data_IF_490492298608
#
_entry.id   IF_490492298608
#
_cell.length_a   1.000
_cell.length_b   1.000
_cell.length_c   1.000
_cell.angle_alpha   90.00
_cell.angle_beta   90.00
_cell.angle_gamma   90.00
#
_symmetry.space_group_name_H-M   'P 1'
#
loop_
_entity.id
_entity.type
_entity.pdbx_description
1 polymer ?
#
# COMPACT_ATOMS: atom_id res chain seq x y z
N UNK A 1 -14.57 -7.19 17.37
CA UNK A 1 -13.57 -6.02 17.90
C UNK A 1 -13.01 -5.04 16.89
N UNK A 2 -13.67 -3.58 17.71
CA UNK A 2 -13.93 -2.03 16.64
C UNK A 2 -12.09 -2.07 16.03
N UNK A 3 -11.84 -1.74 14.90
CA UNK A 3 -11.06 -2.22 14.36
C UNK A 3 -10.17 -0.61 14.38
N UNK A 4 -8.94 -1.06 14.79
CA UNK A 4 -8.19 1.29 14.93
C UNK A 4 -7.66 1.06 14.07
N UNK A 5 -7.33 2.50 13.86
CA UNK A 5 -6.24 3.14 13.15
C UNK A 5 -6.03 4.46 13.63
N UNK A 6 -4.66 4.24 13.81
CA UNK A 6 -3.46 5.60 13.91
C UNK A 6 -3.60 6.35 12.87
N UNK A 7 -4.25 7.90 12.40
CA UNK A 7 -4.06 8.95 11.95
C UNK A 7 -3.37 10.15 12.76
N UNK A 8 -2.16 10.69 11.77
CA UNK A 8 -1.67 11.76 12.81
C UNK A 8 -1.66 12.78 11.36
N UNK A 9 -1.31 14.01 11.64
CA UNK A 9 -1.12 15.21 10.96
C UNK A 9 0.35 14.93 10.62
N UNK A 10 1.15 14.70 9.32
CA UNK A 10 2.60 14.58 9.16
C UNK A 10 2.62 15.55 7.95
N UNK A 11 2.93 17.09 8.35
CA UNK A 11 3.44 18.16 7.62
C UNK A 11 4.34 17.85 6.10
N UNK A 12 5.31 17.17 7.02
CA UNK A 12 6.84 16.89 6.28
C UNK A 12 7.28 15.84 6.53
N UNK A 13 8.17 14.85 5.75
CA UNK A 13 9.17 14.20 5.42
C UNK A 13 9.79 13.93 6.70
N UNK A 14 10.30 15.18 7.61
CA UNK A 14 11.33 14.74 8.68
C UNK A 14 10.40 14.09 9.99
N UNK A 15 9.55 14.28 10.26
CA UNK A 15 8.31 13.85 11.13
C UNK A 15 8.00 12.44 10.56
N UNK A 16 7.97 12.03 9.45
CA UNK A 16 7.49 10.65 8.96
C UNK A 16 8.21 8.97 9.73
N UNK A 17 9.31 9.35 10.24
CA UNK A 17 9.69 8.33 10.80
C UNK A 17 9.07 8.46 12.52
N UNK A 18 9.19 9.55 13.18
CA UNK A 18 7.65 9.82 14.58
C UNK A 18 6.87 8.92 14.09
N UNK A 19 6.22 9.01 13.31
CA UNK A 19 5.19 8.92 13.27
C UNK A 19 5.02 6.94 12.44
N UNK A 20 5.79 6.35 11.91
CA UNK A 20 6.32 4.64 11.86
C UNK A 20 6.27 4.30 13.17
N UNK A 21 7.21 4.88 13.91
CA UNK A 21 8.10 4.24 15.34
C UNK A 21 6.98 4.20 16.18
N UNK A 22 5.74 4.74 16.10
CA UNK A 22 4.34 4.71 16.49
C UNK A 22 3.61 3.67 16.14
N UNK A 23 3.28 3.79 14.59
CA UNK A 23 2.56 2.61 13.96
C UNK A 23 3.12 1.57 14.35
N UNK A 24 4.31 1.30 14.54
CA UNK A 24 5.35 -0.24 14.86
C UNK A 24 4.80 -0.74 16.64
N UNK A 25 5.01 0.30 17.31
CA UNK A 25 4.19 0.30 18.76
C UNK A 25 3.27 0.17 18.81
N UNK A 26 2.62 0.70 18.38
CA UNK A 26 1.12 0.53 18.35
C UNK A 26 0.41 -0.86 17.12
N UNK A 27 0.85 -1.31 16.26
CA UNK A 27 0.16 -2.53 15.89
C UNK A 27 1.48 -3.88 15.26
N UNK A 28 2.73 -3.00 15.92
CA UNK A 28 3.76 -4.54 15.48
C UNK A 28 3.39 -5.36 16.07
N UNK A 29 4.15 -6.77 15.97
CA UNK A 29 4.09 -8.12 16.37
C UNK A 29 4.86 -8.52 16.69
N UNK A 30 4.85 -9.37 17.55
CA UNK A 30 6.42 -9.89 18.65
C UNK A 30 6.71 -10.97 17.68
N UNK A 31 7.38 -11.59 18.20
CA UNK A 31 8.09 -13.35 18.27
C UNK A 31 8.44 -13.94 16.72
N UNK A 32 8.97 -12.64 15.70
CA UNK A 32 9.47 -12.98 14.35
C UNK A 32 11.42 -12.11 14.13
N UNK A 33 11.76 -13.02 13.29
CA UNK A 33 12.91 -12.89 12.90
C UNK A 33 13.48 -11.95 11.85
N UNK A 34 12.17 -11.88 10.91
CA UNK A 34 12.46 -11.55 9.56
C UNK A 34 10.96 -10.67 9.23
N UNK A 35 11.19 -9.62 8.53
CA UNK A 35 9.97 -9.00 7.68
C UNK A 35 9.93 -8.48 6.81
N UNK A 36 9.25 -8.39 5.95
CA UNK A 36 8.89 -7.71 4.45
C UNK A 36 8.67 -6.68 4.43
N UNK A 37 9.12 -5.66 3.82
CA UNK A 37 8.55 -4.11 4.01
C UNK A 37 8.42 -3.78 2.03
N UNK A 38 7.45 -3.47 2.20
CA UNK A 38 6.40 -3.63 0.69
C UNK A 38 6.24 -1.88 0.19
N UNK A 39 7.62 -1.74 -0.34
CA UNK A 39 6.41 -0.20 -0.71
C UNK A 39 5.83 0.38 -1.81
N UNK A 40 5.69 1.46 -2.02
CA UNK A 40 4.64 1.63 -3.43
C UNK A 40 5.66 2.31 -4.39
N UNK A 41 6.49 1.95 -4.85
CA UNK A 41 8.07 2.42 -5.80
C UNK A 41 6.66 2.87 -7.25
N UNK A 42 6.12 1.31 -7.97
CA UNK A 42 5.55 1.90 -9.27
C UNK A 42 6.84 2.13 -10.39
N UNK A 43 7.43 2.99 -10.00
CA UNK A 43 8.91 3.57 -11.49
C UNK A 43 9.71 4.43 -10.33
N UNK A 44 10.79 4.50 -11.04
CA UNK A 44 11.68 5.50 -10.65
C UNK A 44 11.00 7.19 -10.72
N UNK A 45 10.94 7.70 -9.50
CA UNK A 45 9.84 9.24 -9.78
C UNK A 45 10.78 9.54 -9.03
N UNK A 46 10.63 11.43 -8.96
CA UNK A 46 10.54 12.18 -8.01
C UNK A 46 9.63 12.06 -6.50
N UNK A 47 10.08 11.72 -5.27
CA UNK A 47 9.34 11.37 -4.08
C UNK A 47 8.44 12.24 -4.15
N UNK A 48 9.01 13.58 -4.23
CA UNK A 48 7.47 14.90 -3.96
C UNK A 48 6.77 14.80 -5.45
N UNK A 49 6.13 13.72 -5.93
CA UNK A 49 5.44 13.75 -6.79
C UNK A 49 3.68 13.26 -6.78
N UNK A 50 3.80 12.64 -5.35
CA UNK A 50 3.02 12.07 -4.63
C UNK A 50 2.61 10.69 -5.62
N UNK A 51 3.46 10.39 -6.42
CA UNK A 51 3.27 9.25 -7.39
C UNK A 51 3.66 7.66 -6.45
N UNK A 52 5.15 8.04 -5.60
CA UNK A 52 5.50 6.75 -4.84
C UNK A 52 5.41 7.25 -3.34
N UNK A 53 6.01 5.89 -2.86
CA UNK A 53 6.40 6.18 -1.73
C UNK A 53 7.50 7.07 -1.18
N UNK A 54 7.41 7.80 -0.37
CA UNK A 54 8.37 8.63 -0.55
C UNK A 54 10.17 7.64 0.91
N UNK A 55 11.19 8.25 -0.02
CA UNK A 55 12.22 7.03 1.08
C UNK A 55 12.36 7.19 1.94
N UNK A 56 12.31 8.28 2.95
CA UNK A 56 12.31 8.38 4.43
C UNK A 56 11.27 7.30 5.17
N UNK A 57 10.19 7.18 4.32
CA UNK A 57 8.75 6.30 5.12
C UNK A 57 9.51 5.25 4.80
N UNK A 58 10.39 4.23 3.61
CA UNK A 58 10.74 3.00 3.85
C UNK A 58 12.27 2.97 5.12
N UNK A 59 13.17 4.10 4.48
CA UNK A 59 13.83 4.01 5.65
C UNK A 59 13.59 3.91 7.28
N UNK A 60 12.41 4.45 7.69
CA UNK A 60 12.43 4.60 8.94
C UNK A 60 11.66 3.25 9.02
N UNK A 61 10.77 2.49 7.93
CA UNK A 61 10.02 1.32 8.39
C UNK A 61 11.21 0.15 8.48
N UNK A 62 12.14 0.53 7.85
CA UNK A 62 13.71 -0.24 8.10
C UNK A 62 14.13 -0.33 9.67
N UNK A 63 14.16 1.22 9.77
CA UNK A 63 15.05 0.90 10.90
C UNK A 63 13.80 0.58 12.34
N UNK A 64 12.60 0.98 12.32
CA UNK A 64 11.99 0.89 13.29
C UNK A 64 11.91 -0.94 13.22
N UNK A 65 12.02 -1.37 12.34
CA UNK A 65 11.74 -3.00 12.26
C UNK A 65 12.99 -3.83 13.20
N UNK A 66 14.45 -2.89 12.64
CA UNK A 66 16.16 -3.20 13.30
C UNK A 66 15.65 -2.83 14.66
N UNK A 67 15.38 -1.72 15.47
CA UNK A 67 15.02 -1.32 16.66
C UNK A 67 14.07 -2.15 17.54
N UNK A 68 13.20 -3.01 16.45
CA UNK A 68 12.21 -4.35 17.03
C UNK A 68 12.56 -5.57 17.16
N UNK A 69 14.24 -5.68 16.75
CA UNK A 69 14.67 -7.22 16.50
C UNK A 69 14.67 -7.53 14.87
N UNK A 70 13.97 -7.46 14.30
CA UNK A 70 13.38 -7.80 13.02
C UNK A 70 15.16 -7.85 11.99
N UNK A 71 15.06 -8.86 11.07
CA UNK A 71 15.78 -8.25 9.87
C UNK A 71 14.75 -8.33 8.70
N UNK A 72 14.52 -6.80 8.06
CA UNK A 72 13.87 -6.23 6.84
C UNK A 72 14.74 -6.61 5.83
N UNK A 73 13.29 -7.26 4.93
CA UNK A 73 13.51 -7.18 3.75
C UNK A 73 12.75 -6.53 2.84
N UNK A 74 12.88 -5.66 2.27
CA UNK A 74 13.01 -4.73 1.24
C UNK A 74 12.19 -5.15 -0.13
N UNK A 75 11.35 -5.57 -0.69
CA UNK A 75 11.04 -6.08 -1.44
C UNK A 75 10.33 -4.88 -2.25
N UNK A 76 10.08 -5.00 -3.87
CA UNK A 76 9.04 -4.31 -4.86
C UNK A 76 9.23 -4.53 -6.26
N UNK A 77 7.78 -5.00 -6.62
CA UNK A 77 7.82 -4.76 -8.42
C UNK A 77 7.19 -3.72 -8.66
N UNK A 78 7.71 -3.11 -9.87
CA UNK A 78 7.23 -1.73 -10.89
C UNK A 78 6.66 -2.11 -11.93
N UNK A 79 6.50 -1.29 -12.51
CA UNK A 79 5.69 -1.13 -14.24
C UNK A 79 6.91 -1.73 -15.29
N UNK A 80 8.42 -1.37 -14.71
CA UNK A 80 9.02 -1.70 -15.53
C UNK A 80 10.16 -2.66 -14.71
N UNK A 81 10.91 -3.50 -15.71
CA UNK A 81 11.90 -4.48 -14.94
C UNK A 81 12.81 -3.94 -14.08
N UNK A 82 13.25 -2.65 -14.09
CA UNK A 82 14.53 -2.04 -13.54
C UNK A 82 13.66 -0.89 -12.45
N UNK A 83 12.45 -0.91 -12.20
CA UNK A 83 12.07 0.00 -11.63
C UNK A 83 11.95 0.00 -9.93
N UNK A 84 12.26 -0.88 -9.58
CA UNK A 84 12.85 -1.09 -7.91
C UNK A 84 14.24 -1.13 -8.02
N UNK A 85 15.25 -1.67 -9.07
CA UNK A 85 16.34 -1.33 -8.62
C UNK A 85 16.96 0.15 -8.85
N UNK A 86 16.51 1.04 -10.01
CA UNK A 86 16.37 2.13 -9.91
C UNK A 86 16.13 2.99 -8.54
N UNK A 87 14.94 2.79 -8.15
CA UNK A 87 14.76 3.77 -6.69
C UNK A 87 15.47 2.73 -5.37
N UNK A 88 16.03 1.46 -5.53
CA UNK A 88 17.11 1.04 -4.47
C UNK A 88 18.21 1.72 -4.62
N UNK A 89 18.79 1.95 -6.13
CA UNK A 89 19.94 2.65 -6.60
C UNK A 89 20.01 3.90 -5.74
N UNK A 90 19.32 4.71 -5.97
CA UNK A 90 19.25 5.99 -6.18
C UNK A 90 18.06 6.39 -4.39
N UNK A 91 17.74 6.30 -3.88
CA UNK A 91 17.08 6.86 -2.54
C UNK A 91 17.87 5.37 -1.50
N UNK A 92 18.62 6.55 -0.84
CA UNK A 92 19.48 6.10 0.62
C UNK A 92 18.40 5.01 1.40
N UNK A 93 18.15 3.83 1.23
CA UNK A 93 17.33 3.09 2.08
C UNK A 93 17.59 2.47 3.77
N UNK A 94 18.55 3.04 3.79
CA UNK A 94 19.88 2.78 4.59
C UNK A 94 20.62 1.63 4.48
N UNK A 95 21.90 1.22 5.19
CA UNK A 95 22.96 0.29 4.93
C UNK A 95 22.64 -1.03 5.48
N UNK A 96 23.01 -1.81 4.34
CA UNK A 96 22.95 -3.51 5.16
C UNK A 96 21.23 -3.73 5.21
N UNK A 97 20.88 -3.27 3.97
CA UNK A 97 19.11 -3.48 3.67
C UNK A 97 19.47 -4.62 2.48
N UNK A 98 18.57 -5.68 2.41
CA UNK A 98 18.54 -6.58 1.31
C UNK A 98 17.19 -6.10 0.83
N UNK A 99 17.49 -5.79 -0.08
CA UNK A 99 16.70 -5.25 -1.22
C UNK A 99 16.68 -6.14 -2.47
N UNK A 100 15.13 -6.50 -3.33
CA UNK A 100 14.30 -7.60 -4.04
C UNK A 100 13.48 -6.61 -5.15
N UNK A 101 14.68 -7.17 -6.05
CA UNK A 101 13.21 -6.34 -7.08
C UNK A 101 12.71 -7.83 -7.58
N UNK A 102 11.11 -8.02 -7.64
CA UNK A 102 10.65 -9.00 -7.52
C UNK A 102 10.28 -9.04 -9.32
N UNK A 103 10.76 -8.08 -10.26
CA UNK A 103 10.01 -8.19 -11.63
C UNK A 103 11.67 -8.97 -12.09
N UNK A 104 12.52 -9.45 -11.20
CA UNK A 104 13.87 -9.73 -11.99
C UNK A 104 13.90 -11.63 -11.15
N UNK A 105 12.75 -12.01 -10.31
CA UNK A 105 12.92 -13.30 -10.12
C UNK A 105 12.00 -13.99 -10.73
N UNK A 106 11.92 -15.46 -10.74
CA UNK A 106 11.21 -16.38 -10.65
C UNK A 106 9.91 -15.82 -10.27
N UNK A 107 9.05 -16.66 -11.05
CA UNK A 107 7.84 -16.73 -10.96
C UNK A 107 7.17 -17.75 -10.65
N UNK A 108 6.52 -18.22 -9.18
CA UNK A 108 5.85 -19.42 -8.97
C UNK A 108 4.15 -19.05 -9.22
N UNK A 109 3.77 -20.30 -9.29
CA UNK A 109 2.22 -20.60 -9.61
C UNK A 109 1.80 -20.77 -8.59
N UNK A 110 0.50 -20.11 -7.85
CA UNK A 110 0.13 -20.49 -6.56
C UNK A 110 -1.37 -20.57 -6.76
N UNK A 111 -2.20 -21.56 -6.07
CA UNK A 111 -3.52 -21.44 -6.12
C UNK A 111 -3.80 -20.27 -5.29
N UNK A 112 -4.75 -19.47 -5.71
CA UNK A 112 -5.78 -18.53 -4.92
C UNK A 112 -7.16 -19.06 -4.12
N UNK A 113 -7.80 -19.78 -5.30
CA UNK A 113 -9.34 -20.15 -4.42
C UNK A 113 -10.07 -19.02 -4.65
N UNK A 114 -9.73 -18.01 -5.04
CA UNK A 114 -10.50 -16.95 -4.76
C UNK A 114 -11.98 -16.97 -5.54
N UNK A 115 -13.02 -15.61 -5.24
CA UNK A 115 -13.87 -16.09 -6.28
C UNK A 115 -14.18 -15.66 -7.61
N UNK A 116 -13.29 -14.54 -7.98
CA UNK A 116 -12.55 -14.17 -9.51
C UNK A 116 -11.24 -14.44 -9.90
N UNK A 117 -10.14 -14.70 -8.65
CA UNK A 117 -8.77 -14.97 -8.81
C UNK A 117 -8.83 -16.12 -8.49
N UNK A 118 -8.66 -17.29 -9.66
CA UNK A 118 -8.52 -18.67 -9.18
C UNK A 118 -6.66 -19.04 -8.89
N UNK A 119 -5.64 -18.63 -9.45
CA UNK A 119 -4.65 -18.69 -9.35
C UNK A 119 -3.61 -17.58 -9.68
N UNK A 120 -2.85 -17.52 -9.99
CA UNK A 120 -1.57 -16.15 -9.72
C UNK A 120 -0.17 -16.51 -10.07
N UNK A 121 0.61 -16.23 -10.91
CA UNK A 121 2.14 -16.11 -10.50
C UNK A 121 3.07 -14.92 -9.55
N UNK A 122 3.07 -15.51 -8.18
CA UNK A 122 3.69 -14.49 -7.66
C UNK A 122 5.47 -14.59 -7.44
N UNK A 123 6.31 -13.51 -7.52
CA UNK A 123 7.89 -13.59 -7.44
C UNK A 123 8.06 -14.47 -5.89
N UNK A 124 9.37 -15.03 -6.55
CA UNK A 124 9.56 -15.98 -5.58
C UNK A 124 9.45 -15.77 -4.03
N UNK A 125 10.72 -14.14 -4.17
CA UNK A 125 10.39 -13.56 -2.29
C UNK A 125 9.26 -13.28 -1.72
N UNK A 126 8.10 -13.13 -2.49
CA UNK A 126 7.17 -12.84 -1.82
C UNK A 126 6.36 -13.76 -1.25
N UNK A 127 7.14 -15.19 -1.79
CA UNK A 127 6.39 -16.15 -1.30
C UNK A 127 6.28 -16.21 0.24
N UNK A 128 7.18 -15.34 0.83
CA UNK A 128 7.64 -15.63 2.32
C UNK A 128 6.41 -14.91 2.48
N UNK A 129 5.60 -13.74 2.62
CA UNK A 129 4.62 -13.11 3.09
C UNK A 129 3.61 -14.12 3.24
N UNK A 130 3.19 -15.26 3.26
CA UNK A 130 2.48 -16.57 2.95
C UNK A 130 2.56 -16.81 4.56
N UNK A 131 3.92 -17.04 4.98
CA UNK A 131 4.51 -17.51 6.83
C UNK A 131 5.17 -16.21 7.19
N UNK A 132 5.56 -15.61 7.05
CA UNK A 132 5.93 -14.49 7.12
C UNK A 132 5.28 -12.97 7.80
N UNK A 133 5.58 -12.07 8.45
CA UNK A 133 4.92 -10.52 8.39
C UNK A 133 5.15 -9.83 7.60
N UNK A 134 4.67 -8.89 6.54
CA UNK A 134 5.00 -8.46 6.42
C UNK A 134 4.31 -6.80 6.44
N UNK A 135 5.08 -5.62 5.99
CA UNK A 135 4.39 -4.05 6.18
C UNK A 135 4.04 -3.60 4.60
N UNK A 136 3.07 -3.35 4.39
CA UNK A 136 2.47 -2.66 3.36
C UNK A 136 2.69 -0.90 3.55
N UNK A 137 3.58 -0.38 2.57
CA UNK A 137 3.64 1.41 2.61
C UNK A 137 3.39 1.80 1.47
N UNK A 138 1.95 2.03 0.86
CA UNK A 138 1.43 1.91 0.01
C UNK A 138 1.34 3.88 0.12
N UNK A 139 1.13 4.76 -0.99
CA UNK A 139 0.50 5.97 -1.34
C UNK A 139 -0.83 6.63 -1.44
N UNK A 140 -1.43 7.39 -0.60
CA UNK A 140 -2.07 8.22 -0.88
C UNK A 140 -2.22 8.51 -2.34
N UNK A 141 -2.87 7.61 -3.08
CA UNK A 141 -3.08 7.81 -4.70
C UNK A 141 -4.22 7.66 -5.35
N UNK A 142 -4.76 8.50 -6.20
CA UNK A 142 -5.49 7.94 -7.05
C UNK A 142 -5.47 6.76 -7.80
N UNK A 143 -6.54 5.95 -8.44
CA UNK A 143 -6.27 5.49 -9.68
C UNK A 143 -7.67 5.18 -10.57
N UNK A 144 -7.53 5.26 -11.54
CA UNK A 144 -8.22 4.82 -13.04
C UNK A 144 -9.56 3.59 -12.61
N UNK A 145 -8.70 2.73 -12.69
CA UNK A 145 -9.78 1.66 -12.18
C UNK A 145 -10.09 1.40 -11.31
N UNK A 146 -9.67 1.73 -10.37
CA UNK A 146 -9.99 1.09 -8.89
C UNK A 146 -10.47 2.07 -7.92
N UNK A 147 -10.27 3.76 -8.15
CA UNK A 147 -10.76 4.79 -7.35
C UNK A 147 -9.31 5.30 -6.66
N UNK A 148 -8.67 4.29 -5.87
CA UNK A 148 -7.80 4.41 -5.00
C UNK A 148 -6.26 3.43 -5.29
N UNK A 149 -5.11 3.59 -4.64
CA UNK A 149 -4.22 2.85 -4.57
C UNK A 149 -4.43 1.96 -3.51
N UNK A 150 -3.72 2.70 -2.68
CA UNK A 150 -3.72 2.49 -0.79
C UNK A 150 -3.05 0.93 -0.76
N UNK A 151 -3.73 0.68 0.35
CA UNK A 151 -3.12 -0.85 0.90
C UNK A 151 -3.27 -2.21 0.29
N UNK A 152 -4.98 -2.37 0.00
CA UNK A 152 -5.43 -3.47 -0.38
C UNK A 152 -4.55 -3.57 -2.13
N UNK A 153 -4.35 -2.80 -2.84
CA UNK A 153 -3.88 -2.70 -4.19
C UNK A 153 -2.78 -2.72 -4.12
N UNK A 154 -2.37 -2.44 -3.01
CA UNK A 154 -1.01 -2.47 -3.22
C UNK A 154 0.31 -4.01 -3.51
N UNK A 155 -0.43 -4.79 -2.59
CA UNK A 155 -0.43 -5.78 -3.27
C UNK A 155 0.04 -6.91 -4.42
N UNK A 156 -0.86 -6.19 -5.81
CA UNK A 156 -0.43 -6.39 -6.94
C UNK A 156 1.24 -6.08 -7.21
N UNK A 157 1.89 -5.67 -6.55
CA UNK A 157 3.23 -5.33 -6.72
C UNK A 157 4.27 -6.90 -6.36
N UNK A 158 3.51 -7.44 -6.17
CA UNK A 158 4.27 -9.33 -5.44
C UNK A 158 3.86 -10.40 -6.92
N UNK A 159 3.09 -9.83 -7.49
CA UNK A 159 2.45 -10.01 -8.90
C UNK A 159 3.68 -10.25 -10.33
N UNK A 160 3.47 -11.52 -11.20
CA UNK A 160 4.09 -10.84 -12.64
C UNK A 160 3.87 -10.00 -13.16
N UNK A 161 4.68 -9.07 -13.63
CA UNK A 161 4.00 -8.25 -14.76
C UNK A 161 4.55 -8.24 -16.31
N UNK A 162 3.70 -8.14 -17.43
CA UNK A 162 2.37 -6.78 -17.15
C UNK A 162 1.06 -8.28 -16.19
N UNK A 163 0.47 -6.88 -15.78
CA UNK A 163 -0.42 -8.03 -14.29
C UNK A 163 -1.87 -7.39 -14.94
N UNK A 164 -1.90 -7.08 -16.43
CA UNK A 164 -3.33 -7.18 -17.16
C UNK A 164 -4.22 -8.02 -16.82
N UNK A 165 -3.87 -9.26 -16.89
CA UNK A 165 -4.90 -10.19 -16.15
C UNK A 165 -5.67 -9.61 -15.03
N UNK A 166 -5.12 -9.13 -13.78
CA UNK A 166 -5.77 -8.67 -13.16
C UNK A 166 -7.02 -7.88 -12.83
N UNK A 167 -6.93 -6.95 -14.64
CA UNK A 167 -7.87 -5.82 -14.95
C UNK A 167 -9.05 -5.84 -14.91
N UNK A 168 -9.95 -6.53 -15.66
CA UNK A 168 -11.16 -7.78 -15.61
C UNK A 168 -11.51 -8.35 -14.44
N UNK A 169 -12.87 -7.57 -13.80
CA UNK A 169 -13.09 -8.06 -12.74
C UNK A 169 -12.16 -7.67 -11.32
N UNK A 170 -11.74 -6.95 -11.81
CA UNK A 170 -9.93 -6.24 -10.92
C UNK A 170 -10.16 -5.85 -9.02
N UNK A 171 -11.75 -5.52 -8.98
CA UNK A 171 -12.14 -5.32 -7.31
C UNK A 171 -12.21 -6.51 -6.72
N UNK A 172 -13.11 -7.44 -7.40
CA UNK A 172 -12.98 -8.88 -6.61
C UNK A 172 -11.61 -10.03 -6.33
N UNK A 173 -10.89 -9.38 -7.39
CA UNK A 173 -9.73 -10.17 -7.42
C UNK A 173 -8.69 -9.61 -6.69
N UNK A 174 -8.84 -7.88 -6.18
CA UNK A 174 -8.06 -7.83 -4.73
C UNK A 174 -8.29 -8.13 -3.79
N UNK A 175 -9.55 -8.33 -3.73
CA UNK A 175 -10.55 -9.05 -2.56
C UNK A 175 -9.02 -10.30 -2.29
N UNK A 176 -9.73 -11.39 -3.38
CA UNK A 176 -9.08 -12.60 -3.54
C UNK A 176 -7.66 -12.83 -3.20
N UNK A 177 -6.65 -11.65 -3.91
CA UNK A 177 -5.52 -11.63 -3.49
C UNK A 177 -4.73 -11.38 -2.04
N UNK A 178 -6.25 -10.47 -1.46
CA UNK A 178 -5.93 -10.22 -0.32
C UNK A 178 -6.01 -11.40 0.45
N UNK A 179 -6.82 -12.06 0.19
CA UNK A 179 -7.35 -13.23 1.50
C UNK A 179 -6.02 -14.12 0.84
N UNK A 180 -5.45 -14.21 0.37
CA UNK A 180 -3.71 -15.03 0.26
C UNK A 180 -2.70 -13.62 0.88
N UNK A 181 -2.09 -12.88 0.48
CA UNK A 181 -1.22 -11.82 1.22
C UNK A 181 -1.89 -10.48 1.87
N UNK A 182 -2.25 -10.83 2.87
CA UNK A 182 -2.94 -10.25 4.37
C UNK A 182 -1.56 -9.32 5.31
N UNK A 183 -1.72 -7.81 5.00
CA UNK A 183 -0.07 -7.18 6.01
C UNK A 183 -0.40 -7.44 6.77
N UNK A 184 0.60 -6.95 7.99
CA UNK A 184 0.58 -7.40 9.71
C UNK A 184 0.50 -6.20 9.86
N UNK A 185 0.75 -5.39 9.14
CA UNK A 185 0.86 -3.59 9.47
C UNK A 185 0.90 -3.29 7.98
N UNK A 186 -0.10 -2.28 7.89
CA UNK A 186 -0.01 -1.04 6.40
C UNK A 186 0.32 0.56 7.39
N UNK A 187 1.24 1.01 6.05
CA UNK A 187 1.26 2.51 7.20
C UNK A 187 1.17 3.39 5.97
N UNK A 188 0.23 4.05 5.33
CA UNK A 188 -0.57 4.40 4.21
C UNK A 188 0.00 6.31 4.36
N UNK A 189 1.32 6.56 3.29
CA UNK A 189 2.46 7.65 3.13
C UNK A 189 1.52 8.51 2.42
N UNK A 190 0.18 10.00 3.12
CA UNK A 190 0.00 10.98 2.70
C UNK A 190 0.06 12.20 2.93
N UNK A 191 1.74 12.18 3.25
CA UNK A 191 2.38 13.42 3.26
C UNK A 191 2.04 14.54 1.86
N UNK A 192 2.73 13.73 1.05
CA UNK A 192 2.29 14.30 -0.39
C UNK A 192 1.69 13.03 -1.08
N UNK A 193 0.22 13.26 -1.43
CA UNK A 193 -0.50 12.19 -2.22
C UNK A 193 -0.76 12.53 -3.51
N UNK A 194 -0.90 11.88 -4.65
CA UNK A 194 -0.93 11.64 -5.59
C UNK A 194 -2.64 11.68 -6.41
N UNK A 195 -2.85 12.97 -7.13
CA UNK A 195 -3.81 13.23 -7.53
C UNK A 195 -4.22 13.10 -9.18
N UNK A 196 -5.14 13.14 -9.37
CA UNK A 196 -5.76 13.59 -11.10
C UNK A 196 -5.08 11.82 -12.02
N UNK A 197 -4.09 11.48 -11.43
CA UNK A 197 -3.50 10.17 -12.47
C UNK A 197 -2.57 9.67 -11.47
N UNK A 198 -2.77 8.03 -11.61
CA UNK A 198 -1.91 6.92 -10.75
C UNK A 198 -0.14 7.29 -11.41
N UNK A 199 0.16 7.45 -12.41
CA UNK A 199 1.09 7.57 -12.81
C UNK A 199 2.03 8.57 -13.25
N UNK A 200 0.94 9.77 -13.47
CA UNK A 200 1.35 11.00 -13.82
C UNK A 200 0.93 12.12 -12.76
N UNK A 201 0.66 11.66 -11.28
CA UNK A 201 0.46 13.06 -10.56
C UNK A 201 0.32 13.77 -10.61
N UNK A 202 -0.58 14.79 -10.11
CA UNK A 202 -0.58 16.48 -9.28
C UNK A 202 -0.34 16.09 -8.11
N UNK A 203 0.92 16.65 -7.31
CA UNK A 203 1.29 16.36 -6.12
C UNK A 203 0.18 17.09 -5.55
N UNK A 204 -0.25 16.62 -4.26
CA UNK A 204 -0.84 17.24 -3.53
C UNK A 204 -0.62 17.37 -1.30
N UNK A 205 0.26 18.04 -1.29
CA UNK A 205 0.15 18.21 0.02
C UNK A 205 -1.05 17.82 0.98
N UNK A 206 -1.17 16.22 1.26
CA UNK A 206 -2.34 16.23 2.21
C UNK A 206 -1.95 16.23 3.74
N UNK A 207 -0.56 16.10 3.69
CA UNK A 207 -0.04 16.17 5.22
C UNK A 207 -0.61 15.24 6.56
N UNK A 208 -0.65 14.33 5.91
CA UNK A 208 -1.12 13.07 7.31
C UNK A 208 -0.99 11.70 6.52
N UNK A 209 -0.20 10.84 8.11
CA UNK A 209 -0.18 9.52 7.30
C UNK A 209 -1.54 8.70 8.15
N UNK A 210 -1.19 7.53 7.92
CA UNK A 210 -2.52 6.53 8.16
C UNK A 210 -1.96 5.05 8.63
N UNK A 211 -2.18 4.66 9.72
CA UNK A 211 -1.95 2.88 10.04
C UNK A 211 -2.27 2.12 10.41
N UNK A 212 -2.21 1.27 10.86
CA UNK A 212 -3.53 -0.03 11.27
C UNK A 212 -2.81 -1.50 10.93
N UNK A 213 -3.29 -2.57 11.83
CA UNK A 213 -2.83 -3.56 11.59
C UNK A 213 -4.06 -4.27 10.80
N UNK A 214 -5.16 -3.74 10.17
CA UNK A 214 -6.28 -3.96 9.53
C UNK A 214 -6.29 -3.11 8.25
N UNK A 215 -5.85 -3.91 7.04
CA UNK A 215 -5.62 -3.16 6.00
C UNK A 215 -7.09 -2.11 5.34
N UNK A 216 -8.03 -3.07 5.73
CA UNK A 216 -9.60 -2.56 4.62
C UNK A 216 -9.90 -1.69 5.71
N UNK A 217 -9.76 -1.56 7.23
CA UNK A 217 -9.90 -0.27 8.26
C UNK A 217 -8.91 0.78 8.10
N UNK A 218 -7.38 0.54 7.46
CA UNK A 218 -7.09 1.67 6.44
C UNK A 218 -7.34 2.51 5.42
N UNK A 219 -7.50 1.36 4.64
CA UNK A 219 -8.25 1.65 3.30
C UNK A 219 -9.02 2.60 3.41
N UNK A 220 -10.21 2.51 4.46
CA UNK A 220 -11.55 2.66 4.23
C UNK A 220 -11.25 4.46 4.96
N UNK A 221 -10.34 4.40 6.14
CA UNK A 221 -10.08 5.61 6.61
C UNK A 221 -9.14 6.84 5.61
N UNK A 222 -8.74 5.90 4.67
CA UNK A 222 -7.70 6.62 3.86
C UNK A 222 -8.16 7.36 2.39
N UNK A 223 -9.13 6.56 2.23
CA UNK A 223 -10.42 6.84 1.54
C UNK A 223 -11.24 7.64 1.90
N UNK A 224 -11.74 8.32 2.74
CA UNK A 224 -12.33 9.21 3.50
C UNK A 224 -11.53 10.78 3.78
N UNK A 225 -10.66 10.64 4.21
CA UNK A 225 -9.54 11.09 3.88
C UNK A 225 -9.50 12.01 2.72
N UNK A 226 -9.12 11.48 1.55
CA UNK A 226 -9.22 11.75 0.37
C UNK A 226 -10.77 12.03 -0.16
N UNK A 227 -11.38 12.28 0.62
CA UNK A 227 -12.97 12.67 0.37
C UNK A 227 -13.49 11.80 -0.63
N UNK A 228 -13.21 11.06 -0.59
CA UNK A 228 -13.90 9.43 -1.25
C UNK A 228 -14.94 8.92 -0.09
N UNK A 229 -15.93 8.13 -0.50
CA UNK A 229 -17.09 7.33 0.51
C UNK A 229 -16.69 6.00 0.15
N UNK A 230 -15.98 5.45 1.41
CA UNK A 230 -15.11 4.26 1.08
C UNK A 230 -15.96 3.05 0.77
N UNK A 231 -17.52 3.33 0.89
CA UNK A 231 -18.68 2.22 0.53
C UNK A 231 -18.36 2.19 -1.16
N UNK A 232 -18.48 3.49 -1.62
CA UNK A 232 -18.19 3.35 -2.84
C UNK A 232 -16.84 3.14 -3.90
N UNK A 233 -16.12 2.60 -2.94
CA UNK A 233 -14.87 2.10 -3.44
C UNK A 233 -14.89 0.45 -3.36
N UNK A 234 -15.70 0.23 -4.75
CA UNK A 234 -16.14 -1.10 -4.60
C UNK A 234 -15.02 -2.63 -3.85
N UNK A 235 -13.57 -2.12 -4.30
CA UNK A 235 -13.00 -3.31 -3.42
C UNK A 235 -12.55 -3.29 -1.81
N UNK A 236 -12.89 -1.76 -1.85
CA UNK A 236 -13.24 -1.28 -0.12
C UNK A 236 -14.29 -1.99 0.38
N UNK A 237 -15.33 -1.87 -0.17
CA UNK A 237 -16.64 -1.82 0.36
C UNK A 237 -16.97 -4.25 0.68
N UNK A 238 -15.89 -4.13 -0.85
CA UNK A 238 -16.01 -6.13 -0.84
C UNK A 238 -15.41 -6.85 0.15
N UNK A 239 -14.19 -6.25 0.64
CA UNK A 239 -13.17 -6.37 1.20
C UNK A 239 -13.95 -6.41 3.04
N UNK A 240 -14.41 -5.31 3.36
CA UNK A 240 -15.23 -5.38 4.57
C UNK A 240 -16.24 -6.31 4.53
N UNK A 241 -17.11 -6.72 3.95
CA UNK A 241 -18.25 -7.48 3.62
C UNK A 241 -17.80 -8.91 3.56
N UNK A 242 -16.21 -9.46 3.31
CA UNK A 242 -15.75 -10.69 2.95
C UNK A 242 -14.75 -11.08 3.99
N UNK A 243 -14.08 -9.83 4.56
CA UNK A 243 -13.49 -10.00 6.39
C UNK A 243 -14.14 -9.57 7.31
N UNK A 244 -15.26 -9.16 7.20
CA UNK A 244 -16.03 -9.01 8.77
C UNK A 244 -15.42 -7.39 9.35
N UNK A 245 -15.38 -6.64 8.28
CA UNK A 245 -14.96 -4.79 9.22
C UNK A 245 -16.04 -4.53 8.98
N UNK A 246 -16.78 -3.99 10.18
CA UNK A 246 -18.09 -3.02 9.97
C UNK A 246 -17.43 -1.45 9.74
N UNK A 247 -17.31 -0.87 8.93
CA UNK A 247 -16.95 0.25 8.01
C UNK A 247 -17.49 1.30 9.75
N UNK A 248 -18.57 1.76 10.18
CA UNK A 248 -18.97 2.83 10.75
C UNK A 248 -18.14 2.60 12.12
N UNK A 249 -17.52 1.02 12.74
CA UNK A 249 -17.13 1.42 14.18
C UNK A 249 -15.48 1.47 13.96
N UNK A 250 -15.22 1.54 12.84
CA UNK A 250 -13.32 1.84 12.90
C UNK A 250 -13.39 3.10 13.79
N UNK A 251 -12.19 2.53 14.89
CA UNK A 251 -12.03 3.92 15.81
C UNK A 251 -10.44 4.65 15.19
N UNK A 252 -10.65 5.50 15.25
CA UNK A 252 -9.85 6.95 14.80
C UNK A 252 -9.05 7.19 16.09
N UNK A 253 -7.80 7.75 16.16
CA UNK A 253 -7.41 8.30 17.41
C UNK A 253 -7.37 9.93 17.13
N UNK A 254 -8.09 10.36 16.33
CA UNK A 254 -8.70 11.44 16.22
C UNK A 254 -9.79 11.63 15.00
N UNK A 255 -10.89 12.99 15.97
CA UNK A 255 -11.27 13.31 14.65
C UNK A 255 -10.58 13.88 13.28
N UNK A 256 -11.13 12.52 12.33
CA UNK A 256 -10.19 13.07 10.53
C UNK A 256 -11.45 14.16 9.85
N UNK A 257 -12.46 14.57 10.06
CA UNK A 257 -13.12 15.36 9.73
C UNK A 257 -12.29 17.11 8.43
N UNK A 258 -11.50 17.50 9.66
CA UNK A 258 -10.63 18.42 9.44
C UNK A 258 -9.15 18.19 8.66
N UNK A 259 -8.97 16.73 8.53
CA UNK A 259 -8.00 16.46 7.62
C UNK A 259 -8.08 16.05 6.13
N UNK A 260 -9.56 16.07 6.11
CA UNK A 260 -9.81 15.51 4.94
C UNK A 260 -9.19 16.39 3.53
N UNK A 261 -8.71 15.87 2.65
CA UNK A 261 -8.68 16.81 1.44
C UNK A 261 -9.31 16.05 -0.06
N UNK A 262 -9.54 17.09 -1.17
CA UNK A 262 -10.57 16.74 -1.88
C UNK A 262 -9.55 15.54 -2.62
N UNK A 263 -10.06 14.94 -3.37
CA UNK A 263 -8.93 14.23 -4.37
C UNK A 263 -9.79 13.97 -5.97
N UNK A 264 -9.65 13.92 -7.09
CA UNK A 264 -9.95 13.67 -8.21
C UNK A 264 -9.32 12.63 -9.52
N UNK A 265 -10.39 11.86 -10.43
CA UNK A 265 -9.65 11.17 -11.25
C UNK A 265 -9.36 12.74 -12.41
N UNK A 266 -8.64 12.55 -13.35
CA UNK A 266 -8.84 13.30 -14.40
C UNK A 266 -9.51 13.28 -15.63
N UNK A 267 -10.52 13.80 -16.62
CA UNK A 267 -11.27 13.51 -16.87
C UNK A 267 -10.88 11.68 -18.13
N UNK A 268 -9.54 12.11 -18.45
CA UNK A 268 -8.88 10.77 -19.46
C UNK A 268 -9.18 9.71 -18.29
N UNK A 269 -8.64 9.71 -16.86
CA UNK A 269 -8.78 8.67 -16.12
C UNK A 269 -9.91 8.08 -16.10
N UNK A 270 -10.85 9.13 -15.68
CA UNK A 270 -12.32 8.20 -15.64
C UNK A 270 -12.90 7.83 -16.81
N UNK A 271 -12.79 8.23 -17.88
CA UNK A 271 -13.06 7.53 -19.18
C UNK A 271 -12.21 5.79 -19.09
N UNK A 272 -10.90 6.39 -19.32
CA UNK A 272 -10.50 4.80 -19.15
C UNK A 272 -11.02 3.67 -17.66
N UNK A 273 -11.09 3.89 -16.86
CA UNK A 273 -11.77 3.54 -15.63
C UNK A 273 -13.25 3.36 -15.96
N UNK A 274 -13.76 3.69 -16.85
CA UNK A 274 -15.16 3.35 -17.58
C UNK A 274 -14.83 2.31 -18.58
N UNK A 275 -14.15 2.10 -19.29
CA UNK A 275 -13.78 0.81 -20.09
C UNK A 275 -12.76 -0.24 -19.90
N UNK A 276 -12.39 -0.26 -18.29
CA UNK A 276 -11.53 -1.34 -17.75
C UNK A 276 -10.50 -1.55 -19.08
N UNK A 277 -9.99 -0.37 -19.13
CA UNK A 277 -8.47 -0.44 -19.66
C UNK A 277 -7.61 -0.12 -19.25
#
# INVERSE_FOLDING_TARGET
MDEKVLVKKVEDYTQAGKFVREAFKTFGFEEEDEVIIKPNFLKYNDPLRGCITHPSVVSSAVEAARDSGLKPLVAEGGFGKDSADKCFSSFNLGDGVNFVNLNREEFVKINVGGKALKDVKVAKSALKALNKPFISLPKFKVHHLTGVTLGIKNNMGFLKKPAVYMHLNIHQKLVDLLGVFNPSLVIIDGVVGGDLSESKTKPLDHGVMVASNNVVAADAVAAELMGFMPEKIEHIRLAAEVFGVDMDKIETNVDIERLKRSYSLSFFSRVLGKIGI
#
